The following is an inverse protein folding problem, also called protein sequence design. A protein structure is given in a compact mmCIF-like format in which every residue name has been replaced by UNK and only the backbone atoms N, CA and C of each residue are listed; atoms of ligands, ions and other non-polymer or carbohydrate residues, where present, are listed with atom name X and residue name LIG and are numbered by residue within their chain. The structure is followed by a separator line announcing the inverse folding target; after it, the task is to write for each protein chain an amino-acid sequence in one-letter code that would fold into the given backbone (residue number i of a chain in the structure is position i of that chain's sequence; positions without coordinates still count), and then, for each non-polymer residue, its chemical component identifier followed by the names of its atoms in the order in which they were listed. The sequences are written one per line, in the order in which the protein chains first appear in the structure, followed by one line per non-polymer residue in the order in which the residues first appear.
data_IF_261006256958
#
_entry.id   IF_261006256958
#
_cell.length_a   1.000
_cell.length_b   1.000
_cell.length_c   1.000
_cell.angle_alpha   90.00
_cell.angle_beta   90.00
_cell.angle_gamma   90.00
#
_symmetry.space_group_name_H-M   'P 1'
#
loop_
_entity.id
_entity.type
_entity.pdbx_description
1 polymer ?
#
# COMPACT_ATOMS: atom_id res chain seq x y z
N UNK A 1 -6.92 -2.89 -8.44
CA UNK A 1 -7.95 -1.49 -7.59
C UNK A 1 -7.29 -1.46 -6.06
N UNK A 2 -6.82 -0.27 -5.97
CA UNK A 2 -6.83 -0.34 -4.14
C UNK A 2 -7.47 0.34 -3.50
N UNK A 3 -7.85 0.85 -2.07
CA UNK A 3 -8.50 1.83 -1.64
C UNK A 3 -7.94 1.69 -0.19
N UNK A 4 -7.49 3.48 0.26
CA UNK A 4 -7.10 3.46 1.47
C UNK A 4 -8.95 4.20 2.59
N UNK A 5 -8.39 4.44 3.38
CA UNK A 5 -9.21 4.55 4.66
C UNK A 5 -10.09 5.59 4.40
N UNK A 6 -9.42 7.16 3.67
CA UNK A 6 -10.29 8.19 3.28
C UNK A 6 -11.09 7.97 2.04
N UNK A 7 -10.96 6.53 1.26
CA UNK A 7 -11.80 6.35 0.23
C UNK A 7 -11.02 7.02 -0.87
N UNK A 8 -9.37 7.23 -0.94
CA UNK A 8 -9.08 7.15 -2.05
C UNK A 8 -8.74 6.05 -3.06
N UNK A 9 -9.73 6.03 -4.37
CA UNK A 9 -9.43 4.68 -5.27
C UNK A 9 -8.14 4.75 -6.24
N UNK A 10 -7.21 4.12 -6.16
CA UNK A 10 -6.33 3.99 -7.15
C UNK A 10 -6.88 2.57 -7.78
N UNK A 11 -7.21 3.00 -9.63
CA UNK A 11 -7.50 1.87 -10.57
C UNK A 11 -6.24 1.09 -11.26
N UNK A 12 -6.36 0.17 -11.79
CA UNK A 12 -5.38 -0.57 -12.88
C UNK A 12 -6.32 0.05 -13.99
N UNK A 13 -6.33 0.72 -15.10
CA UNK A 13 -7.05 1.08 -16.40
C UNK A 13 -6.91 0.30 -17.27
N UNK A 14 -5.15 -0.28 -16.94
CA UNK A 14 -5.25 -1.08 -18.46
C UNK A 14 -6.22 -2.35 -18.07
N UNK A 15 -6.44 -2.96 -16.90
CA UNK A 15 -7.80 -3.54 -16.40
C UNK A 15 -9.26 -3.57 -16.89
N UNK A 16 -9.19 -2.63 -16.71
CA UNK A 16 -10.86 -1.49 -17.10
C UNK A 16 -10.94 -1.43 -18.76
N UNK A 17 -10.15 -2.10 -19.49
CA UNK A 17 -10.20 -2.07 -20.98
C UNK A 17 -10.87 -3.12 -21.32
N UNK A 18 -10.99 -4.20 -20.86
CA UNK A 18 -11.48 -4.98 -20.68
C UNK A 18 -13.48 -5.03 -21.28
N UNK A 19 -14.29 -5.83 -21.81
CA UNK A 19 -15.98 -5.36 -22.11
C UNK A 19 -16.89 -6.26 -21.00
N UNK A 20 -15.93 -5.66 -19.67
CA UNK A 20 -17.16 -6.18 -18.41
C UNK A 20 -17.42 -5.69 -17.25
N UNK A 21 -16.64 -4.69 -17.29
CA UNK A 21 -16.53 -3.72 -15.71
C UNK A 21 -17.58 -2.45 -16.06
N UNK A 22 -18.86 -2.64 -15.51
CA UNK A 22 -19.31 -1.73 -15.57
C UNK A 22 -19.11 -0.77 -14.53
N UNK A 23 -19.07 0.49 -14.28
CA UNK A 23 -19.60 1.38 -12.96
C UNK A 23 -19.66 1.14 -11.61
N UNK A 24 -21.38 0.64 -11.87
CA UNK A 24 -21.71 -0.07 -10.63
C UNK A 24 -20.83 -1.52 -10.29
N UNK A 25 -20.10 -2.11 -10.88
CA UNK A 25 -19.16 -2.97 -10.01
C UNK A 25 -18.47 -2.37 -9.42
N UNK A 26 -17.38 -1.44 -10.76
CA UNK A 26 -16.82 -1.23 -9.62
C UNK A 26 -16.69 0.08 -8.47
N UNK A 27 -17.96 0.62 -8.05
CA UNK A 27 -18.43 1.47 -7.13
C UNK A 27 -18.39 0.17 -5.59
N UNK A 28 -19.05 -1.29 -6.50
CA UNK A 28 -19.84 -2.05 -5.37
C UNK A 28 -18.43 -2.46 -4.89
N UNK A 29 -17.12 -3.01 -5.67
CA UNK A 29 -16.37 -3.59 -4.80
C UNK A 29 -15.39 -2.42 -4.41
N UNK A 30 -15.17 -1.10 -4.26
CA UNK A 30 -15.08 0.13 -4.20
C UNK A 30 -15.63 0.21 -2.80
N UNK A 31 -16.50 -0.46 -2.68
CA UNK A 31 -17.25 0.16 -0.99
C UNK A 31 -17.29 -1.09 -0.10
N UNK A 32 -17.28 -2.22 -0.67
CA UNK A 32 -16.21 -3.93 0.10
C UNK A 32 -15.24 -3.07 0.10
N UNK A 33 -13.91 -3.13 -0.22
CA UNK A 33 -12.82 -2.77 0.09
C UNK A 33 -12.40 -1.62 1.12
N UNK A 34 -13.27 -0.24 1.08
CA UNK A 34 -13.40 0.77 1.95
C UNK A 34 -13.60 0.17 3.40
N UNK A 35 -14.84 -0.39 3.36
CA UNK A 35 -15.53 -0.76 4.59
C UNK A 35 -14.35 -2.05 5.29
N UNK A 36 -13.48 -2.94 4.41
CA UNK A 36 -12.71 -3.81 5.13
C UNK A 36 -11.29 -3.19 5.61
N UNK A 37 -11.13 -2.18 4.57
CA UNK A 37 -9.88 -1.37 5.24
C UNK A 37 -10.05 -0.30 6.52
N UNK A 38 -11.60 0.20 6.32
CA UNK A 38 -12.02 0.89 7.77
C UNK A 38 -11.84 -0.22 9.23
N UNK A 39 -12.51 -1.33 8.87
CA UNK A 39 -12.49 -2.09 9.93
C UNK A 39 -10.76 -2.77 10.16
N UNK A 40 -9.92 -2.87 9.43
CA UNK A 40 -8.53 -3.24 9.92
C UNK A 40 -7.57 -2.10 10.55
N UNK A 41 -7.70 -1.18 9.44
CA UNK A 41 -7.14 0.21 10.94
C UNK A 41 -8.23 0.51 11.82
N UNK A 42 -9.21 0.49 12.35
CA UNK A 42 -9.85 0.33 13.60
C UNK A 42 -9.22 -0.63 14.70
N UNK A 43 -9.11 -1.92 14.13
CA UNK A 43 -8.05 -3.05 14.52
C UNK A 43 -6.62 -2.88 15.16
N UNK A 44 -6.24 -2.53 14.28
CA UNK A 44 -4.83 -2.09 13.92
C UNK A 44 -4.09 -0.97 14.52
N UNK A 45 -5.28 0.23 14.99
CA UNK A 45 -4.86 1.25 15.63
C UNK A 45 -4.94 0.91 17.54
N UNK A 46 -5.67 0.17 17.24
CA UNK A 46 -5.56 0.09 19.37
C UNK A 46 -6.10 1.28 20.03
N UNK A 47 -7.28 1.96 19.28
CA UNK A 47 -7.56 2.74 20.66
C UNK A 47 -6.69 4.26 19.80
N UNK A 48 -5.62 4.34 19.22
CA UNK A 48 -4.83 5.66 19.19
C UNK A 48 -5.60 6.24 18.62
N UNK A 49 -5.40 8.09 18.24
CA UNK A 49 -5.82 9.21 17.70
C UNK A 49 -5.60 8.50 15.54
N UNK A 50 -6.71 9.32 15.17
CA UNK A 50 -6.39 9.25 13.66
C UNK A 50 -5.09 9.34 13.40
N UNK A 51 -4.48 9.63 12.54
CA UNK A 51 -3.17 9.58 11.82
C UNK A 51 -3.50 10.97 11.49
N UNK A 52 -2.13 11.78 11.61
CA UNK A 52 -2.42 13.16 11.73
C UNK A 52 -0.19 13.49 10.76
N UNK A 53 -0.42 13.69 9.58
CA UNK A 53 0.66 13.86 8.73
C UNK A 53 0.88 15.28 8.44
N UNK A 54 0.29 16.10 9.15
CA UNK A 54 0.68 18.04 8.26
C UNK A 54 1.74 18.37 8.58
N UNK A 55 2.61 18.51 7.50
CA UNK A 55 3.92 19.11 7.37
C UNK A 55 5.01 18.07 7.78
N UNK A 56 4.30 16.73 8.11
CA UNK A 56 5.57 15.76 8.17
C UNK A 56 5.80 15.32 6.64
N UNK A 57 7.44 15.11 7.21
CA UNK A 57 8.01 13.75 6.02
C UNK A 57 7.60 12.70 6.46
N UNK A 58 7.10 11.38 5.42
CA UNK A 58 6.85 10.59 6.14
C UNK A 58 7.28 9.51 5.06
N UNK A 59 7.67 8.17 5.21
CA UNK A 59 8.44 7.52 5.45
C UNK A 59 7.90 5.81 4.98
N UNK A 60 6.92 5.24 3.93
CA UNK A 60 5.86 4.12 3.44
C UNK A 60 7.01 3.45 3.68
N UNK A 61 6.64 1.57 4.09
CA UNK A 61 7.41 0.72 3.97
C UNK A 61 6.86 -0.47 3.73
N UNK A 62 6.68 -1.50 2.86
CA UNK A 62 6.46 -2.79 2.72
C UNK A 62 7.34 -3.96 2.33
N UNK A 63 7.13 -5.20 2.00
CA UNK A 63 7.92 -6.18 1.95
C UNK A 63 8.45 -6.00 0.63
N UNK A 64 7.52 -5.39 -0.19
CA UNK A 64 8.23 -5.52 -1.48
C UNK A 64 7.22 -4.90 -2.57
N UNK A 65 7.18 -4.55 -3.99
CA UNK A 65 6.66 -3.83 -4.69
C UNK A 65 6.13 -4.63 -6.28
N UNK A 66 5.06 -5.55 -6.05
CA UNK A 66 4.83 -6.41 -7.37
C UNK A 66 4.27 -5.64 -7.95
N UNK A 67 2.76 -4.76 -7.69
CA UNK A 67 1.84 -4.18 -9.13
C UNK A 67 2.58 -2.70 -8.31
N UNK A 68 2.48 -2.30 -7.48
CA UNK A 68 2.62 -0.52 -7.36
C UNK A 68 1.48 -0.05 -6.48
N UNK A 69 -0.03 -0.48 -6.58
CA UNK A 69 -1.29 -0.11 -6.68
C UNK A 69 -1.96 0.31 -5.33
N UNK A 70 -1.59 -0.39 -4.15
CA UNK A 70 -1.33 -0.45 -2.73
C UNK A 70 -0.52 0.50 -2.41
N UNK A 71 0.79 0.55 -2.79
CA UNK A 71 1.85 1.62 -2.20
C UNK A 71 1.26 2.77 -2.69
N UNK A 72 0.65 2.98 -4.15
CA UNK A 72 -0.01 4.11 -4.52
C UNK A 72 -1.09 4.96 -3.77
N UNK A 73 -1.78 4.39 -3.81
CA UNK A 73 -3.14 4.46 -2.38
C UNK A 73 -2.40 4.62 -1.36
N UNK A 74 -1.81 4.31 -0.67
CA UNK A 74 -1.31 4.70 0.68
C UNK A 74 -0.56 6.15 0.52
N UNK A 75 0.55 6.39 -0.63
CA UNK A 75 0.63 7.48 -0.88
C UNK A 75 0.19 8.99 -1.06
N UNK A 76 -0.45 8.68 -1.62
CA UNK A 76 -2.00 9.61 -2.03
C UNK A 76 -2.43 9.69 -0.87
N UNK A 77 -2.98 8.76 0.49
CA UNK A 77 -3.73 8.96 1.41
C UNK A 77 -2.73 9.65 2.57
N UNK A 78 -1.55 9.28 2.00
CA UNK A 78 -0.47 10.30 3.18
C UNK A 78 -0.94 11.72 2.32
N UNK A 79 -0.90 12.00 0.90
CA UNK A 79 -0.30 13.55 0.42
C UNK A 79 -2.36 14.13 1.36
N UNK A 80 -3.16 13.21 1.15
CA UNK A 80 -4.64 13.80 1.92
C UNK A 80 -4.51 14.14 2.97
N UNK A 81 -3.94 13.48 3.70
CA UNK A 81 -3.15 14.12 5.39
C UNK A 81 -1.98 15.26 5.39
N UNK A 82 -1.92 15.98 4.26
CA UNK A 82 -1.31 16.80 4.22
C UNK A 82 0.20 16.62 4.10
N UNK A 83 0.59 15.68 4.21
CA UNK A 83 2.22 15.19 4.14
C UNK A 83 3.00 16.18 3.57
N UNK A 84 4.15 16.76 4.01
CA UNK A 84 4.95 17.32 3.17
C UNK A 84 5.60 16.78 1.99
N UNK A 85 6.70 16.12 2.31
CA UNK A 85 7.28 14.77 1.21
C UNK A 85 6.75 13.36 1.77
N UNK A 86 6.43 12.83 0.97
CA UNK A 86 5.97 11.48 1.00
C UNK A 86 7.92 10.47 0.29
N UNK A 87 8.36 9.82 1.18
CA UNK A 87 9.17 8.41 0.59
C UNK A 87 8.65 7.50 0.67
N UNK A 88 9.47 5.96 -0.19
CA UNK A 88 9.50 4.89 -0.03
C UNK A 88 10.52 3.87 -0.11
N UNK A 89 10.14 3.15 1.15
CA UNK A 89 11.35 2.24 1.09
C UNK A 89 10.75 0.80 1.01
N UNK A 90 11.49 -0.10 0.28
CA UNK A 90 11.31 -1.53 0.03
C UNK A 90 12.41 -2.20 0.06
N UNK A 91 12.31 -3.48 0.05
CA UNK A 91 13.58 -4.31 -0.04
C UNK A 91 13.84 -5.30 -1.09
N UNK A 92 12.16 -5.16 -2.40
CA UNK A 92 12.28 -5.99 -3.51
C UNK A 92 11.28 -5.00 -4.61
N UNK A 93 11.40 -4.71 -5.80
CA UNK A 93 10.45 -4.26 -6.71
C UNK A 93 10.49 -4.75 -7.89
N UNK A 94 9.46 -5.18 -8.62
CA UNK A 94 8.64 -5.04 -9.83
C UNK A 94 9.88 -3.52 -10.64
N UNK A 95 10.11 -3.31 -12.23
CA UNK A 95 10.45 -2.56 -12.52
C UNK A 95 9.21 -1.61 -13.20
N UNK A 96 7.76 -2.49 -13.23
CA UNK A 96 6.55 -2.01 -13.42
C UNK A 96 6.04 -0.75 -12.53
N UNK A 97 6.30 -1.69 -11.26
CA UNK A 97 5.40 -1.20 -9.87
C UNK A 97 6.27 0.02 -9.52
N UNK A 98 7.75 -0.35 -8.98
CA UNK A 98 9.00 0.84 -9.51
C UNK A 98 8.43 2.40 -10.09
N UNK A 99 8.79 2.07 -11.33
CA UNK A 99 8.03 3.52 -12.36
C UNK A 99 6.86 3.98 -11.85
N UNK A 100 5.83 3.15 -11.42
CA UNK A 100 4.35 3.87 -11.06
C UNK A 100 4.63 4.54 -9.95
N UNK A 101 5.44 4.15 -8.87
CA UNK A 101 5.69 4.76 -7.71
C UNK A 101 6.66 5.79 -7.53
N UNK A 102 7.39 5.71 -8.31
CA UNK A 102 7.97 7.09 -8.64
C UNK A 102 8.34 8.31 -8.86
N UNK A 103 7.15 8.04 -10.01
CA UNK A 103 6.69 9.65 -10.38
C UNK A 103 5.44 10.35 -8.83
N UNK A 104 5.03 8.93 -7.96
CA UNK A 104 4.05 10.31 -7.23
C UNK A 104 5.37 10.46 -5.72
N UNK A 105 6.25 10.19 -5.45
CA UNK A 105 7.36 10.54 -4.17
C UNK A 105 8.60 11.56 -4.32
N UNK A 106 9.11 11.70 -3.48
CA UNK A 106 10.19 12.34 -3.45
C UNK A 106 11.55 11.26 -3.80
N UNK A 107 11.35 10.18 -3.39
CA UNK A 107 12.70 9.26 -3.83
C UNK A 107 12.30 7.99 -3.30
N UNK A 108 12.49 6.86 -3.92
CA UNK A 108 12.13 5.29 -3.61
C UNK A 108 13.58 4.98 -3.35
N UNK A 109 13.74 4.11 -2.18
CA UNK A 109 14.72 3.32 -1.80
C UNK A 109 14.55 1.95 -2.20
N UNK A 110 14.89 1.07 -2.87
CA UNK A 110 14.67 -0.51 -3.42
C UNK A 110 16.39 -1.14 -4.00
N UNK A 111 16.82 -1.49 -3.14
CA UNK A 111 17.84 -2.09 -3.40
C UNK A 111 18.11 -3.51 -4.26
N UNK A 112 16.93 -4.22 -4.24
CA UNK A 112 16.76 -5.29 -5.45
C UNK A 112 15.56 -4.97 -6.52
N UNK A 113 15.52 -4.63 -7.57
CA UNK A 113 14.87 -4.12 -8.77
C UNK A 113 14.92 -5.52 -9.90
N UNK A 114 13.79 -5.97 -10.00
CA UNK A 114 14.30 -7.63 -10.81
C UNK A 114 13.23 -7.74 -11.61
N UNK A 115 13.58 -8.32 -13.08
CA UNK A 115 12.34 -8.80 -13.89
C UNK A 115 12.26 -10.17 -14.06
N UNK A 116 11.56 -11.05 -14.20
CA UNK A 116 11.60 -12.29 -14.78
C UNK A 116 10.63 -12.70 -15.28
N UNK A 117 11.34 -13.64 -16.38
CA UNK A 117 10.26 -13.77 -17.59
C UNK A 117 8.77 -14.84 -17.12
N UNK A 118 9.30 -15.42 -15.83
CA UNK A 118 7.74 -15.89 -15.49
C UNK A 118 6.83 -15.28 -14.61
N UNK A 119 7.17 -13.86 -14.06
CA UNK A 119 6.85 -13.01 -13.39
C UNK A 119 7.29 -12.27 -11.94
N UNK A 120 6.96 -11.52 -11.52
CA UNK A 120 7.16 -11.22 -10.74
C UNK A 120 6.47 -11.57 -9.09
N UNK A 121 7.22 -12.32 -8.43
CA UNK A 121 6.27 -11.62 -6.96
C UNK A 121 7.49 -12.12 -5.74
N UNK A 122 7.04 -11.08 -4.78
CA UNK A 122 7.88 -10.21 -3.60
C UNK A 122 8.63 -11.51 -2.84
N UNK A 123 7.31 -12.48 -2.64
CA UNK A 123 7.91 -13.59 -1.94
C UNK A 123 9.36 -13.96 -2.25
N UNK A 124 9.65 -14.44 -3.65
CA UNK A 124 11.13 -14.64 -4.54
C UNK A 124 12.25 -13.96 -3.21
N UNK A 125 11.74 -12.98 -2.70
CA UNK A 125 13.31 -11.99 -2.55
C UNK A 125 13.83 -13.07 -1.53
N UNK A 126 12.86 -13.54 -0.35
CA UNK A 126 13.37 -14.05 0.94
C UNK A 126 13.25 -15.60 1.24
N UNK A 127 14.34 -15.44 1.62
CA UNK A 127 14.61 -17.17 2.32
C UNK A 127 13.48 -17.76 2.70
N UNK A 128 13.16 -17.06 3.94
CA UNK A 128 12.01 -16.95 4.42
C UNK A 128 10.73 -16.08 4.57
N UNK A 129 9.73 -16.71 3.60
CA UNK A 129 8.36 -16.43 3.05
C UNK A 129 7.59 -17.03 4.22
N UNK A 130 6.48 -15.97 4.96
CA UNK A 130 5.42 -16.88 5.54
C UNK A 130 4.07 -15.56 5.39
N UNK A 131 2.79 -16.32 5.89
CA UNK A 131 1.94 -15.10 5.70
C UNK A 131 1.69 -14.35 7.27
N UNK A 132 1.76 -13.18 7.22
CA UNK A 132 1.76 -12.65 8.89
C UNK A 132 0.52 -12.28 9.05
N UNK A 133 -0.24 -12.99 9.83
CA UNK A 133 -1.61 -13.04 10.84
C UNK A 133 -1.48 -11.78 11.35
N UNK A 134 -2.65 -10.88 11.45
CA UNK A 134 -3.35 -9.97 11.90
C UNK A 134 -2.59 -9.81 13.78
N UNK A 135 -3.45 -11.10 14.18
CA UNK A 135 -2.88 -11.24 15.44
C UNK A 135 -1.01 -10.83 15.69
N UNK A 136 -0.03 -11.31 14.79
CA UNK A 136 1.29 -11.16 15.08
C UNK A 136 1.47 -9.25 14.90
N UNK A 137 0.75 -9.21 13.61
CA UNK A 137 1.05 -7.37 13.43
C UNK A 137 0.62 -7.04 14.89
N UNK A 138 -0.59 -6.98 15.35
CA UNK A 138 -0.83 -6.26 16.87
C UNK A 138 -0.02 -6.64 17.68
N UNK A 139 0.54 -7.85 17.61
CA UNK A 139 2.08 -8.18 18.91
C UNK A 139 2.65 -7.37 18.73
N UNK A 140 3.42 -7.05 17.72
CA UNK A 140 4.62 -6.07 17.27
C UNK A 140 3.64 -4.37 17.63
N UNK A 141 3.06 -3.93 17.04
CA UNK A 141 1.95 -2.42 17.16
C UNK A 141 2.56 -2.08 18.74
N UNK A 142 1.83 -3.46 19.48
CA UNK A 142 1.50 -3.03 20.84
C UNK A 142 2.81 -3.16 21.70
N UNK A 143 3.64 -3.80 20.93
CA UNK A 143 5.71 -3.54 21.69
C UNK A 143 5.70 -2.51 21.14
N UNK A 144 5.64 -1.88 20.34
CA UNK A 144 6.54 -1.06 20.00
C UNK A 144 5.71 1.05 20.31
N UNK A 145 4.45 0.58 20.46
CA UNK A 145 3.50 1.69 21.27
C UNK A 145 3.41 1.68 22.78
N UNK A 146 4.11 0.55 23.50
CA UNK A 146 4.42 0.95 24.84
C UNK A 146 5.59 1.59 25.44
N UNK A 147 6.48 1.93 24.37
CA UNK A 147 7.47 2.69 24.28
C UNK A 147 7.38 3.99 24.14
#
# INVERSE_FOLDING_TARGET
MAVAPDGTLVLNFELLRGPQLSSEVVETQRLKALESVREREKALRVGRRPLRLEGLRVVLVDDGLASGYTMLAAIRYAYNLKASKVYVAVPTASPEALWKVVEEVEKVYCPNVRSSLLGFAVADAYQNWYDLEDEEALRWLRRVWKA
#
